data_IF_524680794306
#
_entry.id   IF_524680794306
#
_cell.length_a   1.000
_cell.length_b   1.000
_cell.length_c   1.000
_cell.angle_alpha   90.00
_cell.angle_beta   90.00
_cell.angle_gamma   90.00
#
_symmetry.space_group_name_H-M   'P 1'
#
loop_
_entity.id
_entity.type
_entity.pdbx_description
1 polymer ?
#
# COMPACT_ATOMS: atom_id res chain seq x y z
N UNK A 1 -9.70 1.83 12.66
CA UNK A 1 -10.64 1.67 11.62
C UNK A 1 -11.05 0.03 12.24
N UNK A 2 -12.41 -0.58 11.26
CA UNK A 2 -12.70 -1.53 11.41
C UNK A 2 -12.65 -2.46 10.03
N UNK A 3 -11.78 -3.05 9.35
CA UNK A 3 -12.25 -3.82 7.93
C UNK A 3 -12.98 -4.79 8.39
N UNK A 4 -13.93 -5.26 7.10
CA UNK A 4 -14.66 -6.53 7.22
C UNK A 4 -15.08 -7.04 6.50
N UNK A 5 -15.45 -8.32 6.27
CA UNK A 5 -15.35 -9.13 5.03
C UNK A 5 -17.35 -9.39 4.82
N UNK A 6 -17.83 -8.96 4.29
CA UNK A 6 -19.06 -9.69 4.64
C UNK A 6 -19.16 -10.78 4.23
N UNK A 7 -20.70 -11.96 4.47
CA UNK A 7 -20.57 -13.28 4.39
C UNK A 7 -20.76 -13.66 2.40
N UNK A 8 -20.88 -12.31 1.71
CA UNK A 8 -20.74 -12.32 0.12
C UNK A 8 -19.40 -12.42 -0.10
N UNK A 9 -18.59 -11.73 0.39
CA UNK A 9 -17.15 -11.85 0.40
C UNK A 9 -16.82 -10.15 -0.15
N UNK A 10 -18.09 -9.12 -0.06
CA UNK A 10 -17.46 -7.67 -0.23
C UNK A 10 -17.39 -6.76 0.99
N UNK A 11 -15.72 -6.81 0.79
CA UNK A 11 -15.08 -5.68 1.97
C UNK A 11 -16.24 -4.32 2.06
N UNK A 12 -16.13 -4.13 3.53
CA UNK A 12 -16.48 -2.86 3.89
C UNK A 12 -15.54 -2.19 5.17
N UNK A 13 -15.19 -0.55 5.12
CA UNK A 13 -14.67 -0.14 6.11
C UNK A 13 -15.64 0.79 7.42
N UNK A 14 -14.97 0.61 8.31
CA UNK A 14 -15.77 1.71 9.53
C UNK A 14 -15.00 1.99 10.07
N UNK A 15 -15.93 3.17 11.49
CA UNK A 15 -14.95 3.28 12.30
C UNK A 15 -14.82 2.41 13.20
N UNK A 16 -14.13 2.30 14.40
CA UNK A 16 -13.50 0.87 14.81
C UNK A 16 -14.51 1.05 16.33
N UNK A 17 -15.08 2.03 16.99
CA UNK A 17 -15.60 2.34 18.17
C UNK A 17 -17.20 2.32 17.72
N UNK A 18 -17.54 2.08 18.69
CA UNK A 18 -19.06 1.88 18.83
C UNK A 18 -19.94 3.14 18.97
N UNK A 19 -20.66 3.89 18.48
CA UNK A 19 -21.09 5.03 19.25
C UNK A 19 -22.15 4.49 20.49
N UNK A 20 -22.09 3.78 20.55
CA UNK A 20 -22.94 3.65 21.81
C UNK A 20 -22.46 4.07 23.48
N UNK A 21 -21.22 3.26 23.74
CA UNK A 21 -19.87 3.20 24.88
C UNK A 21 -18.45 3.06 24.18
N UNK A 22 -18.47 3.11 22.79
CA UNK A 22 -17.42 3.13 22.55
C UNK A 22 -16.11 1.56 22.63
N UNK A 23 -17.10 0.53 22.54
CA UNK A 23 -16.72 -0.61 22.29
C UNK A 23 -16.00 -1.45 21.15
N UNK A 24 -14.95 -1.62 20.49
CA UNK A 24 -13.98 -1.89 19.71
C UNK A 24 -14.58 -2.87 18.67
N UNK A 25 -14.95 -2.21 17.58
CA UNK A 25 -15.63 -3.45 16.55
C UNK A 25 -14.62 -4.86 16.58
N UNK A 26 -13.25 -3.91 16.04
CA UNK A 26 -12.45 -5.07 16.06
C UNK A 26 -11.83 -6.15 16.97
N UNK A 27 -12.44 -5.73 17.84
CA UNK A 27 -12.02 -6.87 19.51
C UNK A 27 -13.32 -7.23 19.49
N UNK A 28 -13.59 -8.54 18.76
CA UNK A 28 -14.57 -9.39 19.64
C UNK A 28 -15.93 -9.02 18.64
N UNK A 29 -16.00 -8.25 18.24
CA UNK A 29 -17.04 -7.66 17.07
C UNK A 29 -17.40 -8.62 15.66
N UNK A 30 -18.56 -8.97 15.25
CA UNK A 30 -18.87 -10.50 14.60
C UNK A 30 -19.37 -9.78 13.29
N UNK A 31 -19.28 -10.30 12.27
CA UNK A 31 -19.82 -10.25 11.18
C UNK A 31 -21.07 -11.16 11.29
N UNK A 32 -22.37 -10.41 10.85
CA UNK A 32 -23.66 -10.43 11.10
C UNK A 32 -24.95 -10.23 9.64
N UNK A 33 -25.41 -11.15 9.56
CA UNK A 33 -26.63 -10.67 8.40
C UNK A 33 -25.98 -10.12 6.86
N UNK A 34 -25.43 -10.85 6.45
CA UNK A 34 -23.97 -10.26 5.43
C UNK A 34 -23.38 -9.60 5.62
N UNK A 35 -23.93 -8.40 5.70
CA UNK A 35 -22.88 -6.86 5.51
C UNK A 35 -23.16 -5.73 6.74
N UNK A 36 -23.50 -6.77 8.40
CA UNK A 36 -23.87 -6.14 9.24
C UNK A 36 -22.76 -6.35 10.16
N UNK A 37 -22.25 -5.78 11.42
CA UNK A 37 -21.04 -5.59 12.40
C UNK A 37 -22.17 -5.95 13.73
N UNK A 38 -21.82 -6.48 14.12
CA UNK A 38 -22.32 -6.25 15.92
C UNK A 38 -21.34 -6.44 16.83
N UNK A 39 -22.12 -4.95 17.81
CA UNK A 39 -21.16 -4.44 18.73
C UNK A 39 -20.47 -5.95 19.86
N UNK A 40 -19.26 -5.78 20.26
CA UNK A 40 -19.13 -6.86 21.11
C UNK A 40 -19.76 -6.96 22.41
N UNK A 41 -20.11 -5.81 22.78
CA UNK A 41 -20.35 -5.22 24.25
C UNK A 41 -22.02 -5.19 24.16
N UNK A 42 -23.28 -4.94 24.08
CA UNK A 42 -24.60 -4.32 24.21
C UNK A 42 -24.78 -5.54 22.71
N UNK A 43 -24.43 -5.74 21.73
CA UNK A 43 -24.90 -6.64 21.13
C UNK A 43 -25.63 -5.60 19.41
N UNK A 44 -25.38 -4.38 19.77
CA UNK A 44 -25.89 -3.55 18.57
C UNK A 44 -25.86 -4.06 17.40
N UNK A 45 -26.39 -3.92 16.26
CA UNK A 45 -26.05 -4.02 14.75
C UNK A 45 -26.24 -3.07 13.80
N UNK A 46 -24.75 -2.94 13.40
CA UNK A 46 -25.02 -1.54 12.67
C UNK A 46 -24.36 -2.40 10.94
N UNK A 47 -25.19 -1.84 9.93
CA UNK A 47 -24.34 -1.88 8.56
C UNK A 47 -23.56 -1.12 7.97
N UNK A 48 -22.74 -1.95 7.54
CA UNK A 48 -21.22 -1.47 7.24
C UNK A 48 -21.10 -0.75 5.80
N UNK A 49 -22.10 -0.93 5.03
CA UNK A 49 -22.61 -0.31 3.91
C UNK A 49 -22.79 1.56 4.21
N UNK A 50 -23.94 1.50 4.98
CA UNK A 50 -24.75 2.69 5.54
C UNK A 50 -24.45 3.74 6.63
N UNK A 51 -23.55 2.87 7.03
CA UNK A 51 -22.99 3.07 8.76
C UNK A 51 -25.04 2.78 9.73
N UNK A 52 -25.74 3.30 9.32
CA UNK A 52 -26.94 2.92 10.47
C UNK A 52 -26.90 1.28 11.36
N UNK A 53 -27.42 1.86 12.30
CA UNK A 53 -27.71 1.02 13.86
C UNK A 53 -29.20 0.10 12.88
N UNK A 54 -28.91 -1.10 12.64
CA UNK A 54 -30.23 -1.67 12.28
C UNK A 54 -31.05 -2.47 13.44
N UNK A 55 -30.43 -2.81 14.67
CA UNK A 55 -31.03 -3.21 15.60
C UNK A 55 -30.42 -3.49 16.66
N UNK A 56 -31.30 -2.79 17.75
CA UNK A 56 -30.66 -2.72 19.13
C UNK A 56 -31.67 -3.73 20.02
N UNK A 57 -31.14 -4.82 20.40
CA UNK A 57 -31.47 -6.00 20.74
C UNK A 57 -32.41 -6.09 21.68
N UNK A 58 -32.35 -5.38 22.98
CA UNK A 58 -33.52 -5.03 24.14
C UNK A 58 -34.15 -3.54 23.88
N UNK A 59 -34.11 -3.17 22.73
CA UNK A 59 -34.77 -2.36 22.32
C UNK A 59 -36.45 -2.42 21.52
N UNK A 60 -37.78 -2.85 22.69
CA UNK A 60 -39.00 -3.24 22.11
C UNK A 60 -40.00 -2.48 21.36
N UNK A 61 -40.14 -1.00 21.31
CA UNK A 61 -40.44 0.10 20.57
C UNK A 61 -39.89 0.20 19.06
N UNK A 62 -38.91 -0.77 18.36
CA UNK A 62 -38.83 -0.67 17.43
C UNK A 62 -37.73 1.31 16.76
N UNK A 63 -38.03 1.93 17.83
CA UNK A 63 -36.93 2.87 17.58
C UNK A 63 -35.58 2.74 18.14
N UNK A 64 -34.92 3.20 16.80
CA UNK A 64 -33.59 3.42 16.83
C UNK A 64 -33.40 5.02 16.76
N UNK A 65 -32.32 5.69 17.92
CA UNK A 65 -32.16 7.42 17.69
C UNK A 65 -31.18 6.96 16.27
N UNK A 66 -31.55 8.29 15.91
CA UNK A 66 -31.10 8.85 14.26
C UNK A 66 -29.51 9.30 14.37
N UNK A 67 -28.98 9.24 15.51
CA UNK A 67 -27.47 9.32 15.95
C UNK A 67 -26.58 7.97 15.97
N UNK A 68 -27.84 6.94 16.15
CA UNK A 68 -27.04 5.44 16.12
C UNK A 68 -26.28 5.20 14.39
N UNK A 69 -25.39 6.04 14.42
CA UNK A 69 -24.92 5.52 12.98
C UNK A 69 -23.17 5.72 13.21
N UNK A 70 -22.43 4.94 12.42
CA UNK A 70 -20.94 4.69 12.17
C UNK A 70 -20.68 5.25 10.84
N UNK A 71 -19.57 5.67 11.05
CA UNK A 71 -18.74 6.65 10.02
C UNK A 71 -18.15 5.42 9.02
N UNK A 72 -18.62 4.87 7.59
CA UNK A 72 -17.91 4.27 6.62
C UNK A 72 -17.33 4.96 5.74
N UNK A 73 -16.65 4.44 5.39
CA UNK A 73 -15.25 4.17 4.61
C UNK A 73 -15.46 4.10 3.07
N UNK A 74 -15.29 5.07 2.16
CA UNK A 74 -14.89 4.04 0.28
C UNK A 74 -14.08 3.63 0.39
N UNK A 75 -14.24 2.30 0.00
CA UNK A 75 -13.43 1.05 0.32
C UNK A 75 -13.59 0.31 -1.27
N UNK A 76 -12.50 -0.05 -2.24
CA UNK A 76 -12.35 -0.71 -3.21
C UNK A 76 -11.16 -2.07 -3.11
N UNK A 77 -11.27 -3.34 -3.33
CA UNK A 77 -10.55 -4.25 -3.54
C UNK A 77 -10.82 -4.47 -4.46
N UNK A 78 -9.25 -4.88 -5.00
CA UNK A 78 -8.90 -4.43 -6.55
C UNK A 78 -6.64 -4.75 -6.56
N UNK A 79 -6.59 -5.68 -7.68
CA UNK A 79 -5.47 -5.76 -7.94
C UNK A 79 -4.92 -6.56 -6.51
N UNK A 80 -5.91 -7.56 -5.87
CA UNK A 80 -4.99 -8.23 -4.38
C UNK A 80 -4.90 -7.59 -3.09
N UNK A 81 -5.20 -6.31 -3.29
CA UNK A 81 -4.88 -4.95 -2.67
C UNK A 81 -6.66 -4.74 -1.71
N UNK A 82 -6.52 -3.90 -0.71
CA UNK A 82 -7.66 -3.48 -0.25
C UNK A 82 -7.36 -1.90 -0.18
N UNK A 83 -8.24 -0.90 -0.87
CA UNK A 83 -7.80 0.41 -0.82
C UNK A 83 -8.44 1.00 0.34
N UNK A 84 -8.33 2.51 0.77
CA UNK A 84 -9.43 2.48 1.49
C UNK A 84 -9.02 4.41 1.08
N UNK A 85 -10.58 5.04 0.82
CA UNK A 85 -10.55 6.17 0.36
C UNK A 85 -10.20 7.52 1.60
N UNK A 86 -9.59 8.74 1.63
CA UNK A 86 -9.35 9.43 2.91
C UNK A 86 -9.40 10.73 1.78
N UNK A 87 -10.41 11.78 1.92
CA UNK A 87 -10.26 13.59 2.17
C UNK A 87 -10.30 14.03 3.62
N UNK A 88 -9.99 15.16 3.64
CA UNK A 88 -9.70 15.84 4.55
C UNK A 88 -11.06 16.62 4.96
N UNK A 89 -11.81 17.18 3.97
CA UNK A 89 -13.09 17.56 3.97
C UNK A 89 -14.19 16.82 3.23
N UNK A 90 -14.05 15.40 3.30
CA UNK A 90 -14.82 14.25 3.11
C UNK A 90 -15.30 14.21 1.71
N UNK A 91 -14.84 14.44 0.90
CA UNK A 91 -15.12 14.10 -0.53
C UNK A 91 -14.97 13.16 -1.04
N UNK A 92 -15.92 12.41 -2.46
CA UNK A 92 -16.16 11.14 -2.69
C UNK A 92 -14.38 11.39 -3.70
N UNK A 93 -14.12 10.04 -3.83
CA UNK A 93 -12.70 9.65 -4.82
C UNK A 93 -13.34 10.35 -6.37
N UNK A 94 -11.95 11.22 -6.31
CA UNK A 94 -11.95 11.76 -7.76
C UNK A 94 -10.83 10.77 -8.63
N UNK A 95 -10.63 9.82 -8.33
CA UNK A 95 -9.65 8.93 -9.00
C UNK A 95 -9.99 7.93 -8.65
N UNK A 96 -9.67 6.91 -9.86
CA UNK A 96 -9.60 5.39 -9.65
C UNK A 96 -8.27 4.54 -9.63
N UNK A 97 -8.81 3.46 -8.79
CA UNK A 97 -7.32 2.46 -9.22
C UNK A 97 -7.19 1.98 -10.17
N UNK A 98 -5.95 2.30 -10.82
CA UNK A 98 -5.65 1.18 -12.58
C UNK A 98 -5.90 -0.21 -12.49
N UNK A 99 -6.03 -1.06 -13.28
CA UNK A 99 -6.44 -2.48 -13.27
C UNK A 99 -4.35 -2.85 -13.60
N UNK A 100 -4.30 -3.65 -12.31
CA UNK A 100 -2.44 -4.46 -12.77
C UNK A 100 -2.16 -5.73 -13.34
N UNK A 101 -2.19 -6.26 -14.49
CA UNK A 101 -2.22 -7.36 -14.63
C UNK A 101 -1.00 -8.74 -14.26
N UNK A 102 0.30 -7.60 -14.33
CA UNK A 102 1.43 -8.44 -13.57
C UNK A 102 1.54 -8.40 -12.34
N UNK A 103 0.60 -8.75 -11.57
CA UNK A 103 0.84 -8.86 -10.04
C UNK A 103 1.58 -10.06 -9.84
N UNK A 104 3.07 -9.90 -9.49
CA UNK A 104 3.48 -11.33 -8.48
C UNK A 104 3.50 -11.24 -6.97
N UNK A 105 2.68 -12.65 -6.38
CA UNK A 105 2.83 -12.52 -5.16
C UNK A 105 4.22 -11.98 -4.60
N UNK A 106 3.86 -11.30 -3.38
CA UNK A 106 5.18 -10.68 -2.67
C UNK A 106 4.86 -9.46 -1.89
N UNK A 107 5.27 -10.31 -0.46
CA UNK A 107 4.26 -8.39 0.37
C UNK A 107 5.19 -8.76 1.47
N UNK A 108 5.99 -7.41 1.61
CA UNK A 108 7.09 -6.41 3.01
C UNK A 108 5.71 -6.07 3.19
N UNK A 109 6.16 -5.58 4.86
CA UNK A 109 5.74 -4.78 5.35
C UNK A 109 7.02 -4.08 6.57
N UNK A 110 6.43 -2.69 6.43
CA UNK A 110 8.04 -2.05 7.60
C UNK A 110 7.14 -0.95 8.45
N UNK A 111 7.19 -0.84 9.79
CA UNK A 111 6.79 0.41 10.52
C UNK A 111 8.05 1.12 10.01
N UNK A 112 7.73 2.20 10.03
CA UNK A 112 8.92 4.01 10.07
C UNK A 112 8.08 4.49 10.79
N UNK A 113 9.16 5.70 11.40
CA UNK A 113 8.61 6.69 12.33
C UNK A 113 8.89 7.96 11.69
N UNK A 114 8.63 7.97 10.29
CA UNK A 114 8.48 9.47 9.72
C UNK A 114 7.16 9.92 8.98
N UNK A 115 7.46 10.92 8.56
CA UNK A 115 6.02 11.28 8.01
C UNK A 115 5.88 10.69 6.66
N UNK A 116 4.56 10.60 6.07
CA UNK A 116 3.85 9.67 5.11
C UNK A 116 5.08 10.49 3.93
N UNK A 117 4.97 11.26 4.10
CA UNK A 117 5.81 12.17 2.66
C UNK A 117 7.31 11.60 2.25
N UNK A 118 7.98 11.22 3.42
CA UNK A 118 9.82 10.89 3.23
C UNK A 118 10.05 9.83 2.51
N UNK A 119 9.14 8.72 2.72
CA UNK A 119 9.01 8.05 1.92
C UNK A 119 9.37 8.06 0.18
N UNK A 120 8.09 8.82 0.03
CA UNK A 120 8.13 9.44 -1.82
C UNK A 120 9.29 9.98 -2.06
N UNK A 121 9.86 11.03 -1.29
CA UNK A 121 10.86 11.82 -1.70
C UNK A 121 12.13 11.36 -1.51
N UNK A 122 12.38 10.11 -0.90
CA UNK A 122 13.39 8.94 -1.22
C UNK A 122 13.41 8.77 -2.57
N UNK A 123 12.36 8.45 -2.81
CA UNK A 123 12.13 8.00 -4.59
C UNK A 123 12.91 8.98 -5.39
N UNK A 124 12.68 10.21 -5.50
CA UNK A 124 13.31 11.05 -6.30
C UNK A 124 14.70 11.41 -6.36
N UNK A 125 15.40 10.78 -5.09
CA UNK A 125 17.01 11.42 -4.82
C UNK A 125 17.88 9.71 -5.59
N UNK A 126 18.11 10.28 -7.03
CA UNK A 126 19.05 9.01 -7.61
C UNK A 126 20.36 8.99 -6.71
N UNK A 127 20.88 9.81 -6.07
CA UNK A 127 22.31 9.70 -5.61
C UNK A 127 22.00 8.36 -4.73
N UNK A 128 20.97 8.45 -3.40
CA UNK A 128 21.08 7.27 -2.51
C UNK A 128 21.60 6.13 -3.05
N UNK A 129 21.19 5.77 -4.27
CA UNK A 129 21.17 4.24 -4.66
C UNK A 129 22.37 3.72 -4.88
N UNK A 130 23.68 4.92 -5.44
CA UNK A 130 24.63 4.66 -5.43
C UNK A 130 25.43 4.82 -4.24
N UNK A 131 25.10 4.91 -2.78
CA UNK A 131 25.38 5.20 -1.73
C UNK A 131 25.34 4.09 -0.92
N UNK A 132 23.81 4.27 -0.57
CA UNK A 132 23.35 3.48 0.41
C UNK A 132 23.18 2.01 -0.34
N UNK A 133 22.99 1.76 -1.26
CA UNK A 133 22.41 0.60 -2.04
C UNK A 133 23.86 -0.24 -3.15
N UNK A 134 24.87 0.65 -3.16
CA UNK A 134 26.02 0.32 -3.73
C UNK A 134 26.56 -1.10 -3.15
N UNK A 135 26.79 -1.48 -2.07
CA UNK A 135 27.30 -2.66 -1.31
C UNK A 135 25.85 -3.71 -1.31
N UNK A 136 24.76 -3.00 -1.38
CA UNK A 136 23.81 -3.89 -0.34
C UNK A 136 23.38 -5.38 -0.99
N UNK A 137 24.03 -5.80 -2.09
CA UNK A 137 23.90 -6.84 -2.79
C UNK A 137 24.54 -8.07 -1.74
N UNK A 138 25.64 -7.65 -0.48
CA UNK A 138 26.04 -8.20 0.34
C UNK A 138 25.93 -8.19 1.61
N UNK A 139 25.25 -7.54 2.07
CA UNK A 139 24.85 -6.45 3.43
C UNK A 139 23.04 -6.63 3.73
N UNK A 140 22.56 -6.69 2.48
CA UNK A 140 21.35 -6.61 2.32
C UNK A 140 20.03 -5.95 2.81
N UNK A 141 19.51 -4.82 2.92
CA UNK A 141 18.66 -3.44 3.45
C UNK A 141 18.98 -3.03 4.68
N UNK A 142 19.02 -3.45 5.45
CA UNK A 142 19.65 -2.89 6.91
C UNK A 142 20.57 -2.00 7.31
N UNK A 143 20.50 -1.07 6.23
CA UNK A 143 21.37 0.75 7.18
C UNK A 143 22.36 0.34 8.04
N UNK A 144 21.89 -0.35 9.16
CA UNK A 144 22.45 -0.29 10.06
C UNK A 144 23.95 -1.07 10.44
N UNK A 145 23.64 -1.85 8.92
CA UNK A 145 24.47 -3.25 8.90
C UNK A 145 25.51 -3.18 7.29
N UNK A 146 25.03 -1.73 6.85
CA UNK A 146 26.08 -1.55 5.76
C UNK A 146 27.03 -0.25 6.27
N UNK A 147 28.35 -1.03 5.70
CA UNK A 147 29.44 -0.18 6.22
C UNK A 147 29.59 1.00 5.40
N UNK A 148 29.23 2.15 5.89
CA UNK A 148 29.05 3.28 4.79
C UNK A 148 30.34 3.78 4.42
N UNK A 149 31.47 3.84 5.26
CA UNK A 149 32.84 3.93 5.16
C UNK A 149 33.76 3.20 3.97
N UNK A 150 32.83 1.70 3.51
CA UNK A 150 33.40 1.41 2.39
C UNK A 150 33.16 2.32 0.82
N UNK A 151 34.12 3.23 0.82
CA UNK A 151 33.85 3.47 -0.79
C UNK A 151 33.24 2.77 -1.66
N UNK A 152 34.66 1.42 -1.97
CA UNK A 152 34.96 0.97 -3.18
C UNK A 152 34.77 -0.80 -2.73
N UNK A 153 33.74 -1.16 -2.56
CA UNK A 153 33.52 -2.47 -2.20
C UNK A 153 33.76 -3.22 -3.55
N UNK A 154 34.23 -4.46 -3.56
CA UNK A 154 35.05 -5.28 -4.73
C UNK A 154 33.54 -5.75 -5.33
N UNK A 155 32.38 -6.08 -4.55
CA UNK A 155 31.14 -6.20 -5.54
C UNK A 155 30.58 -5.08 -5.86
N UNK A 156 30.38 -4.19 -6.60
CA UNK A 156 29.12 -2.98 -6.53
C UNK A 156 28.05 -3.13 -7.44
N UNK A 157 26.88 -2.73 -6.80
CA UNK A 157 25.46 -2.20 -7.59
C UNK A 157 25.38 -1.02 -7.82
N UNK A 158 25.63 -0.69 -9.33
CA UNK A 158 25.96 0.23 -9.79
C UNK A 158 24.51 0.63 -10.42
N UNK A 159 23.98 2.05 -10.34
CA UNK A 159 22.45 2.33 -10.52
C UNK A 159 22.51 3.84 -11.52
N UNK A 160 22.05 4.30 -12.51
CA UNK A 160 21.89 5.17 -13.11
C UNK A 160 20.23 5.78 -13.41
N UNK A 161 20.04 6.12 -12.24
CA UNK A 161 18.44 6.61 -12.64
C UNK A 161 18.13 8.08 -13.76
N UNK A 162 16.90 8.19 -14.30
CA UNK A 162 16.49 9.40 -14.37
C UNK A 162 14.89 9.47 -14.08
N UNK A 163 14.61 10.68 -13.89
CA UNK A 163 12.89 11.18 -13.87
C UNK A 163 12.49 11.97 -14.83
N UNK A 164 11.60 11.52 -15.55
CA UNK A 164 10.61 12.14 -16.61
C UNK A 164 9.44 12.43 -15.87
N UNK A 165 8.58 13.77 -16.56
CA UNK A 165 7.55 13.52 -16.47
C UNK A 165 7.04 13.22 -17.73
N UNK A 166 5.18 12.42 -17.38
CA UNK A 166 4.60 12.12 -19.00
C UNK A 166 3.89 13.67 -19.48
N UNK A 167 3.81 13.29 -20.82
CA UNK A 167 3.18 14.30 -21.46
C UNK A 167 1.74 14.37 -21.01
N UNK A 168 0.95 15.51 -21.40
CA UNK A 168 -0.13 15.32 -21.74
C UNK A 168 -0.94 14.68 -22.11
N UNK A 169 -2.12 13.93 -22.16
CA UNK A 169 -3.16 14.03 -20.57
C UNK A 169 -2.51 13.36 -19.48
N UNK A 170 -1.13 13.19 -19.38
CA UNK A 170 -0.96 11.98 -17.87
C UNK A 170 0.07 13.23 -16.98
N UNK A 171 0.14 14.59 -17.29
CA UNK A 171 1.21 14.84 -16.78
C UNK A 171 1.41 14.96 -15.33
N UNK A 172 0.50 14.88 -14.86
CA UNK A 172 0.16 13.66 -13.22
C UNK A 172 1.07 12.25 -13.17
N UNK A 173 1.52 11.80 -13.71
CA UNK A 173 2.16 10.54 -13.93
C UNK A 173 4.15 10.64 -14.02
N UNK A 174 4.73 10.47 -13.02
CA UNK A 174 6.54 10.60 -12.86
C UNK A 174 6.55 8.91 -13.44
N UNK A 175 7.93 8.97 -14.10
CA UNK A 175 8.61 7.66 -14.61
C UNK A 175 10.01 7.84 -14.52
N UNK A 176 10.25 6.90 -13.55
CA UNK A 176 11.88 6.61 -13.51
C UNK A 176 12.11 5.60 -14.57
N UNK A 177 13.29 5.86 -15.43
CA UNK A 177 14.09 4.94 -16.41
C UNK A 177 15.70 4.28 -15.34
N UNK A 178 15.24 3.53 -14.66
CA UNK A 178 16.57 3.06 -14.13
C UNK A 178 17.48 1.62 -14.96
N UNK A 179 18.69 2.34 -15.04
CA UNK A 179 19.37 1.08 -15.52
C UNK A 179 20.48 0.66 -14.07
N UNK A 180 20.85 -0.52 -14.01
CA UNK A 180 21.45 -0.76 -13.21
C UNK A 180 22.44 -2.61 -13.93
N UNK A 181 23.67 -2.28 -12.95
CA UNK A 181 24.40 -3.41 -13.36
C UNK A 181 25.56 -3.46 -12.56
N UNK A 182 26.01 -5.50 -11.94
CA UNK A 182 26.77 -5.58 -11.10
C UNK A 182 28.13 -5.34 -11.86
N UNK A 183 28.97 -4.84 -10.74
CA UNK A 183 30.61 -4.71 -11.24
C UNK A 183 31.67 -5.87 -9.97
N UNK A 184 32.39 -6.60 -10.49
CA UNK A 184 33.50 -6.36 -9.32
C UNK A 184 34.70 -5.98 -10.08
N UNK A 185 35.49 -5.44 -9.06
CA UNK A 185 36.62 -4.23 -9.23
C UNK A 185 36.58 -3.57 -10.21
N UNK A 186 34.84 -3.04 -10.68
CA UNK A 186 34.75 -2.03 -11.74
C UNK A 186 34.64 -2.45 -13.18
N UNK A 187 34.96 -3.98 -12.98
CA UNK A 187 34.19 -4.52 -14.41
C UNK A 187 33.37 -5.18 -14.06
N UNK A 188 32.24 -4.59 -15.41
CA UNK A 188 30.83 -5.41 -15.87
C UNK A 188 30.84 -6.87 -15.20
N UNK A 189 29.97 -7.37 -14.30
CA UNK A 189 29.33 -9.07 -14.62
C UNK A 189 28.27 -9.03 -16.02
N UNK A 190 28.51 -9.98 -17.06
CA UNK A 190 27.79 -10.08 -17.98
C UNK A 190 26.27 -10.38 -17.20
N UNK A 191 25.46 -10.69 -17.76
CA UNK A 191 23.71 -10.85 -17.36
C UNK A 191 23.19 -10.39 -16.19
N UNK A 192 23.90 -9.31 -15.82
CA UNK A 192 23.54 -8.60 -14.44
C UNK A 192 22.98 -7.33 -14.90
N UNK A 193 22.66 -6.95 -16.14
CA UNK A 193 22.12 -5.58 -16.81
C UNK A 193 21.11 -5.99 -16.44
N UNK A 194 20.20 -4.60 -16.20
CA UNK A 194 18.50 -4.71 -16.30
C UNK A 194 18.63 -2.93 -16.76
N UNK A 195 17.26 -2.74 -17.31
CA UNK A 195 16.56 -1.49 -17.54
C UNK A 195 15.36 -1.82 -16.81
N UNK A 196 15.09 -1.10 -16.09
CA UNK A 196 14.09 -0.68 -14.98
C UNK A 196 13.00 0.65 -15.52
N UNK A 197 11.45 0.37 -15.65
CA UNK A 197 10.86 1.31 -15.73
C UNK A 197 9.69 1.49 -14.53
N UNK A 198 9.33 2.73 -13.38
CA UNK A 198 8.46 2.45 -12.44
C UNK A 198 7.94 3.74 -12.81
N UNK A 199 6.63 3.29 -12.70
CA UNK A 199 5.63 4.73 -13.17
C UNK A 199 4.81 4.95 -11.72
N UNK A 200 5.23 6.11 -11.01
CA UNK A 200 4.43 6.72 -10.12
C UNK A 200 3.50 7.63 -10.46
N UNK A 201 1.86 6.75 -10.24
CA UNK A 201 0.58 7.76 -10.38
C UNK A 201 0.01 8.47 -9.77
N UNK A 202 0.04 7.94 -8.11
CA UNK A 202 0.07 9.20 -7.18
C UNK A 202 1.25 9.10 -6.23
N UNK A 203 1.43 9.73 -5.00
CA UNK A 203 2.49 9.77 -3.80
C UNK A 203 2.87 8.15 -3.70
N UNK A 204 1.55 7.55 -4.07
CA UNK A 204 2.05 6.10 -3.26
C UNK A 204 1.64 4.70 -4.10
N UNK A 205 1.24 4.99 -5.25
CA UNK A 205 1.44 3.73 -6.01
C UNK A 205 2.26 4.05 -7.12
N UNK A 206 3.46 3.49 -6.85
CA UNK A 206 4.42 2.59 -7.73
C UNK A 206 3.97 1.51 -8.37
N UNK A 207 3.78 1.31 -9.86
CA UNK A 207 3.95 0.20 -10.32
C UNK A 207 5.89 -0.08 -11.25
N UNK A 208 6.38 -1.24 -11.30
CA UNK A 208 7.07 -1.25 -11.68
C UNK A 208 7.18 -1.94 -12.95
N UNK A 209 7.54 -1.93 -13.89
CA UNK A 209 7.53 -2.60 -15.42
C UNK A 209 9.02 -3.18 -15.54
N UNK A 210 9.65 -4.08 -15.67
CA UNK A 210 10.94 -4.63 -16.15
C UNK A 210 10.98 -4.82 -17.52
N UNK A 211 11.89 -4.32 -18.25
CA UNK A 211 12.24 -4.43 -19.22
C UNK A 211 13.69 -4.73 -19.44
N UNK A 212 14.06 -6.04 -19.42
CA UNK A 212 15.30 -6.57 -19.46
C UNK A 212 15.19 -7.56 -20.95
N UNK A 213 16.05 -7.27 -21.63
CA UNK A 213 16.53 -7.88 -22.95
C UNK A 213 16.60 -9.60 -23.07
N UNK A 214 16.32 -10.16 -21.77
CA UNK A 214 16.28 -11.50 -21.45
C UNK A 214 14.99 -11.75 -20.56
N UNK A 215 13.99 -12.65 -20.70
CA UNK A 215 13.15 -13.45 -20.25
C UNK A 215 14.00 -13.92 -18.66
N UNK A 216 13.70 -13.72 -17.77
CA UNK A 216 13.68 -14.56 -16.31
C UNK A 216 13.05 -15.52 -16.61
N UNK A 217 13.70 -16.98 -16.82
CA UNK A 217 12.33 -17.74 -15.71
C UNK A 217 12.78 -17.92 -14.47
N UNK A 218 11.73 -18.37 -14.26
CA UNK A 218 10.99 -18.14 -13.06
C UNK A 218 12.16 -18.82 -11.79
N UNK A 219 12.58 -18.57 -10.91
CA UNK A 219 12.73 -18.63 -9.80
C UNK A 219 12.14 -17.99 -8.59
N UNK A 220 11.24 -18.73 -8.52
CA UNK A 220 10.45 -19.45 -7.05
C UNK A 220 11.26 -20.02 -6.10
N UNK A 221 11.92 -19.68 -4.71
CA UNK A 221 11.48 -20.05 -3.85
C UNK A 221 10.69 -19.86 -2.62
#
# INVERSE_FOLDING_TARGET
>A
LTLLRSETGKVYLINSYCPHLGANFSIGGRVVNNNCIQCPFHGWIFNAETGNCMRIPYETTNTIPEQAKVVTWPVVEKNMHIYAWYHCDGKDPEWQIPDVDEIINGRTEHEINCHIQEIPENGADIAHLNYLHLAGINNGNDITKIKMENLEPRIRHVWNGRWEQQPEPEKHIGVMYLKQVMTVMKIPIPLTYSDLQARQVIAELKTFRYLSSWRFLDIVR
#
